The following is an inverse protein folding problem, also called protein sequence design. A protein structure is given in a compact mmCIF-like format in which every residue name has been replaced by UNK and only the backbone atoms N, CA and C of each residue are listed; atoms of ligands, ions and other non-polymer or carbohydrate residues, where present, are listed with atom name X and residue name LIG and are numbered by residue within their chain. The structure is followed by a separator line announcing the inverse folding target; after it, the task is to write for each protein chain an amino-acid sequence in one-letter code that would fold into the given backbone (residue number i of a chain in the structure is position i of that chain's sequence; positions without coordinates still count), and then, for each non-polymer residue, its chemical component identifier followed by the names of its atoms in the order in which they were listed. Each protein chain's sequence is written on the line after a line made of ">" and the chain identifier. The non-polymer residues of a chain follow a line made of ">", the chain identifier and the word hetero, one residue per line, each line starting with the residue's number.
data_IF_693954879331
#
_entry.id   IF_693954879331
#
_cell.length_a   1.000
_cell.length_b   1.000
_cell.length_c   1.000
_cell.angle_alpha   90.00
_cell.angle_beta   90.00
_cell.angle_gamma   90.00
#
_symmetry.space_group_name_H-M   'P 1'
#
loop_
_entity.id
_entity.type
_entity.pdbx_description
1 polymer ?
#
# COMPACT_ATOMS: atom_id res chain seq x y z
N UNK A 1 -4.62 -4.70 -24.21
CA UNK A 1 -5.34 -5.60 -24.43
C UNK A 1 -5.35 -6.61 -24.83
N UNK A 2 -5.64 -6.46 -26.62
CA UNK A 2 -5.26 -7.27 -27.85
C UNK A 2 -3.97 -8.31 -28.08
N UNK A 3 -2.77 -7.76 -27.18
CA UNK A 3 -1.61 -8.57 -27.20
C UNK A 3 -1.47 -9.84 -26.35
N UNK A 4 -2.63 -9.71 -24.89
CA UNK A 4 -3.28 -10.73 -24.21
C UNK A 4 -4.74 -11.38 -24.88
N UNK A 5 -4.84 -11.02 -25.80
CA UNK A 5 -6.44 -11.46 -25.85
C UNK A 5 -7.93 -10.95 -25.20
N UNK A 6 -7.69 -9.81 -23.95
CA UNK A 6 -8.28 -9.17 -22.98
C UNK A 6 -8.96 -8.55 -24.01
N UNK A 7 -10.69 -8.35 -23.97
CA UNK A 7 -11.73 -7.08 -24.51
C UNK A 7 -11.49 -5.92 -23.78
N UNK A 8 -11.37 -5.49 -22.44
CA UNK A 8 -10.96 -4.34 -21.76
C UNK A 8 -10.40 -5.07 -20.94
N UNK A 9 -8.85 -4.50 -20.87
CA UNK A 9 -8.17 -4.37 -19.72
C UNK A 9 -7.62 -2.93 -19.40
N UNK A 10 -7.87 -2.48 -18.25
CA UNK A 10 -7.26 -1.13 -17.70
C UNK A 10 -6.21 -0.99 -16.95
N UNK A 11 -5.50 -0.10 -17.00
CA UNK A 11 -4.49 0.60 -15.94
C UNK A 11 -4.96 1.65 -15.09
N UNK A 12 -5.09 1.17 -13.85
CA UNK A 12 -5.27 2.19 -12.49
C UNK A 12 -3.81 2.38 -12.30
N UNK A 13 -3.67 3.66 -13.14
CA UNK A 13 -2.08 4.58 -12.74
C UNK A 13 -2.21 5.46 -11.29
N UNK A 14 -1.77 4.33 -10.15
CA UNK A 14 -1.90 5.33 -9.29
C UNK A 14 -0.44 6.45 -8.67
N UNK A 15 0.74 6.61 -9.45
CA UNK A 15 1.61 7.18 -9.41
C UNK A 15 1.08 8.53 -10.21
N UNK A 16 -0.14 9.03 -10.56
CA UNK A 16 -0.54 10.32 -10.76
C UNK A 16 -1.49 11.02 -9.42
N UNK A 17 -1.34 10.18 -8.36
CA UNK A 17 -1.73 10.47 -7.21
C UNK A 17 -0.71 11.99 -6.37
N UNK A 18 -1.00 12.78 -5.40
CA UNK A 18 -0.18 13.69 -4.83
C UNK A 18 0.72 12.45 -3.96
N UNK A 19 1.82 13.59 -4.20
CA UNK A 19 3.23 12.42 -3.50
C UNK A 19 3.81 11.17 -4.66
N UNK A 20 2.95 10.73 -5.87
CA UNK A 20 3.68 10.25 -6.88
C UNK A 20 3.19 8.49 -6.64
N UNK A 21 2.65 8.07 -5.18
CA UNK A 21 1.77 6.86 -5.08
C UNK A 21 0.73 7.18 -4.57
N UNK A 22 0.41 5.84 -4.40
CA UNK A 22 -1.26 5.48 -3.80
C UNK A 22 -1.22 5.64 -2.43
N UNK A 23 0.06 5.94 -2.05
CA UNK A 23 0.39 5.99 -0.16
C UNK A 23 -0.56 7.17 0.07
N UNK A 24 -0.50 8.52 -0.73
CA UNK A 24 -1.00 9.29 -0.60
C UNK A 24 -2.67 9.12 -0.06
N UNK A 25 -3.45 8.52 -0.74
CA UNK A 25 -4.73 7.89 -0.48
C UNK A 25 -5.20 7.63 1.19
N UNK A 26 -4.50 6.84 1.46
CA UNK A 26 -4.20 6.11 3.28
C UNK A 26 -3.83 7.39 3.87
N UNK A 27 -2.52 7.95 3.87
CA UNK A 27 -2.01 9.00 4.62
C UNK A 27 -2.66 10.09 4.73
N UNK A 28 -2.95 10.55 4.03
CA UNK A 28 -4.36 11.62 3.74
C UNK A 28 -5.14 11.87 5.06
N UNK A 29 -5.88 10.59 4.52
CA UNK A 29 -6.87 10.54 5.11
C UNK A 29 -6.54 10.14 7.08
N UNK A 30 -5.33 9.13 7.56
CA UNK A 30 -5.23 9.31 8.53
C UNK A 30 -4.66 10.50 9.46
N UNK A 31 -3.59 11.01 8.41
CA UNK A 31 -3.08 12.49 9.63
C UNK A 31 -4.81 13.39 9.37
N UNK A 32 -5.37 13.36 8.33
CA UNK A 32 -6.65 14.75 9.05
C UNK A 32 -6.99 14.08 9.71
N UNK A 33 -7.95 12.70 9.97
CA UNK A 33 -8.42 12.13 10.75
C UNK A 33 -7.61 11.87 12.04
N UNK A 34 -6.50 12.00 12.67
CA UNK A 34 -6.05 11.89 13.61
C UNK A 34 -5.92 13.42 14.04
N UNK A 35 -5.44 14.38 13.76
CA UNK A 35 -5.66 16.17 13.72
C UNK A 35 -7.48 16.15 14.44
N UNK A 36 -8.34 15.99 13.66
CA UNK A 36 -9.69 15.87 14.08
C UNK A 36 -9.80 15.44 15.55
N UNK A 37 -9.12 14.34 15.95
CA UNK A 37 -9.32 13.34 16.96
C UNK A 37 -8.17 14.14 18.28
N UNK A 38 -7.51 15.53 17.81
CA UNK A 38 -6.64 15.94 18.56
C UNK A 38 -5.08 15.97 18.44
N UNK A 39 -4.21 14.69 17.57
CA UNK A 39 -3.44 14.87 17.20
C UNK A 39 -2.52 15.66 16.83
N UNK A 40 -1.22 15.96 17.79
CA UNK A 40 -0.98 17.78 17.40
C UNK A 40 0.30 17.44 16.10
N UNK A 41 0.85 16.34 16.21
CA UNK A 41 1.96 16.30 15.41
C UNK A 41 2.00 14.44 15.45
N UNK A 42 3.19 14.01 14.42
CA UNK A 42 3.10 12.24 14.30
C UNK A 42 4.70 11.57 14.55
N UNK A 43 4.74 10.63 14.73
CA UNK A 43 6.11 9.65 14.26
C UNK A 43 5.59 8.40 13.78
N UNK A 44 6.26 8.08 12.31
CA UNK A 44 6.55 6.91 11.57
C UNK A 44 7.93 6.56 11.47
N UNK A 45 7.71 5.21 11.59
CA UNK A 45 8.69 4.01 10.59
C UNK A 45 8.58 4.17 9.65
N UNK A 46 9.64 4.32 8.63
CA UNK A 46 9.43 3.83 7.03
C UNK A 46 10.44 4.20 6.21
N UNK A 47 10.80 3.88 5.60
CA UNK A 47 11.38 3.54 4.78
C UNK A 47 11.55 3.85 3.00
N UNK A 48 10.06 4.14 2.92
CA UNK A 48 9.60 3.83 1.50
C UNK A 48 8.50 5.34 1.46
N UNK A 49 7.48 5.53 0.40
CA UNK A 49 6.75 6.07 0.15
C UNK A 49 5.78 6.45 1.04
N UNK A 50 5.88 5.72 2.36
CA UNK A 50 4.81 6.11 2.91
C UNK A 50 5.02 7.55 3.61
N UNK A 51 6.67 7.34 4.36
CA UNK A 51 7.33 8.39 5.15
C UNK A 51 7.25 9.80 4.39
N UNK A 52 7.43 9.91 2.57
CA UNK A 52 7.24 10.91 2.10
C UNK A 52 5.97 11.36 1.71
N UNK A 53 5.04 10.70 1.90
CA UNK A 53 3.33 10.79 1.53
C UNK A 53 3.11 11.70 2.99
N UNK A 54 3.65 11.03 4.48
CA UNK A 54 2.95 11.90 5.40
C UNK A 54 4.14 13.11 6.01
N UNK A 55 5.62 12.90 5.14
CA UNK A 55 5.75 14.09 5.35
C UNK A 55 5.34 15.25 4.51
N UNK A 56 4.93 15.06 3.11
CA UNK A 56 3.91 16.44 2.46
C UNK A 56 2.99 16.53 3.08
N UNK A 57 1.92 15.28 3.20
CA UNK A 57 0.64 16.06 3.92
C UNK A 57 0.64 16.55 5.40
N UNK A 58 1.84 16.31 6.62
CA UNK A 58 1.92 16.52 7.54
C UNK A 58 2.40 18.45 7.49
N UNK A 59 3.49 18.13 6.44
CA UNK A 59 4.13 19.58 6.29
C UNK A 59 2.67 20.49 5.66
N UNK A 60 1.42 20.29 5.25
CA UNK A 60 0.90 20.45 4.48
C UNK A 60 -0.53 20.80 5.46
N UNK A 61 -0.67 20.37 6.45
CA UNK A 61 -1.01 20.49 7.73
C UNK A 61 -0.56 21.75 8.74
N UNK A 62 0.67 21.61 8.16
CA UNK A 62 1.02 22.52 9.36
C UNK A 62 1.28 21.71 10.60
N UNK A 63 1.21 20.17 10.58
CA UNK A 63 1.77 19.78 12.13
C UNK A 63 3.11 19.44 11.84
N UNK A 64 3.69 18.56 13.12
CA UNK A 64 5.44 17.55 13.21
C UNK A 64 4.73 16.64 12.40
N UNK A 65 6.00 16.31 11.99
CA UNK A 65 6.65 14.73 11.46
C UNK A 65 7.46 13.98 12.04
N UNK A 66 8.04 13.04 12.82
CA UNK A 66 9.01 12.66 12.87
C UNK A 66 9.53 11.41 12.25
N UNK A 67 10.10 11.07 11.28
CA UNK A 67 10.10 9.96 10.86
C UNK A 67 11.93 9.22 11.20
N UNK A 68 11.27 7.88 11.45
CA UNK A 68 12.30 7.04 11.99
C UNK A 68 12.68 5.64 10.85
N UNK A 69 14.00 5.80 9.96
CA UNK A 69 13.98 4.65 9.24
C UNK A 69 15.47 4.25 9.39
N UNK A 70 15.97 2.96 8.41
CA UNK A 70 16.86 2.34 8.88
C UNK A 70 18.37 3.31 7.53
N UNK A 71 19.61 2.89 8.18
CA UNK A 71 20.53 3.83 7.73
C UNK A 71 20.48 3.48 6.17
N UNK A 72 20.07 2.55 5.41
CA UNK A 72 20.55 1.90 4.27
C UNK A 72 19.42 2.09 3.78
N UNK A 73 17.77 3.12 3.81
CA UNK A 73 17.10 3.63 3.21
C UNK A 73 17.35 4.32 1.95
N UNK A 74 16.72 4.30 1.26
CA UNK A 74 16.88 4.85 -0.17
C UNK A 74 17.14 6.29 -0.13
N UNK A 75 17.96 6.98 -0.95
CA UNK A 75 17.76 8.36 -0.26
C UNK A 75 17.28 9.23 -1.19
N UNK A 76 16.80 9.22 -1.95
CA UNK A 76 15.16 9.62 -2.35
C UNK A 76 14.50 9.85 -1.51
N UNK A 77 13.81 9.26 -0.36
CA UNK A 77 12.69 8.96 0.52
C UNK A 77 13.41 9.55 1.25
N UNK A 78 14.69 9.44 2.15
CA UNK A 78 15.57 10.56 3.09
C UNK A 78 15.23 11.77 2.55
N UNK A 79 15.70 12.34 1.08
CA UNK A 79 15.77 13.68 0.16
C UNK A 79 13.88 14.04 0.59
N UNK A 80 13.19 13.31 0.27
CA UNK A 80 12.05 13.50 -0.08
C UNK A 80 11.01 13.66 1.62
N UNK A 81 11.55 13.31 2.37
CA UNK A 81 11.14 14.15 3.71
C UNK A 81 11.84 15.13 4.43
N UNK A 82 12.61 15.55 4.14
CA UNK A 82 13.83 16.62 4.58
C UNK A 82 13.88 17.70 3.92
N UNK A 83 12.96 17.66 2.54
CA UNK A 83 12.69 18.59 1.61
C UNK A 83 11.31 19.21 2.21
N UNK A 84 9.95 18.54 2.76
CA UNK A 84 8.85 18.29 3.34
C UNK A 84 9.37 19.22 4.63
N UNK A 85 9.79 19.36 4.83
CA UNK A 85 10.53 19.35 6.65
C UNK A 85 10.18 18.80 7.66
N UNK A 86 10.07 17.38 7.43
CA UNK A 86 10.32 16.32 8.50
C UNK A 86 11.32 16.51 9.18
N UNK A 87 11.62 15.94 10.88
CA UNK A 87 12.39 15.49 11.22
C UNK A 87 12.58 13.95 11.08
N UNK A 88 14.33 13.82 10.69
CA UNK A 88 14.21 12.15 9.72
C UNK A 88 15.92 11.75 10.91
N UNK A 89 15.01 10.57 12.08
CA UNK A 89 16.35 9.60 12.37
C UNK A 89 16.45 8.81 11.47
N UNK A 90 17.73 8.41 11.11
CA UNK A 90 18.15 7.22 11.19
C UNK A 90 18.78 5.95 12.07
N UNK A 91 18.54 5.24 11.84
CA UNK A 91 18.34 3.93 12.65
C UNK A 91 19.53 2.89 12.23
N UNK A 92 20.36 2.63 13.32
CA UNK A 92 21.27 1.54 12.84
C UNK A 92 20.67 -0.04 13.27
N UNK A 93 19.55 -0.72 12.13
CA UNK A 93 19.40 -1.86 12.36
C UNK A 93 18.15 -1.85 10.82
N UNK A 94 16.97 -2.68 11.80
CA UNK A 94 15.61 -3.12 10.70
C UNK A 94 15.00 -2.20 10.82
N UNK A 95 13.79 -1.91 10.11
CA UNK A 95 12.15 -1.28 10.71
C UNK A 95 12.09 -1.54 11.42
N UNK A 96 12.69 -2.92 12.28
CA UNK A 96 11.59 -3.15 13.13
C UNK A 96 12.09 -2.46 14.33
N UNK A 97 13.34 -1.86 14.35
CA UNK A 97 14.41 -0.92 15.28
C UNK A 97 13.85 0.23 14.90
N UNK A 98 13.32 0.62 14.16
CA UNK A 98 12.91 1.92 13.87
C UNK A 98 11.56 2.42 14.39
N UNK A 99 10.63 1.35 14.13
CA UNK A 99 9.80 0.71 14.66
C UNK A 99 9.40 1.31 16.47
N UNK A 100 9.95 0.31 17.10
CA UNK A 100 10.72 0.57 18.40
C UNK A 100 10.61 1.95 18.73
N UNK A 101 11.70 2.93 17.82
CA UNK A 101 12.04 4.35 18.18
C UNK A 101 10.90 4.69 18.25
N UNK A 102 9.86 5.23 16.84
CA UNK A 102 9.22 6.11 16.68
C UNK A 102 8.05 5.56 17.92
N UNK A 103 7.61 4.50 18.39
CA UNK A 103 6.71 4.13 19.15
C UNK A 103 6.83 4.84 20.86
N UNK A 104 8.59 4.81 20.92
CA UNK A 104 8.78 5.55 22.25
C UNK A 104 8.90 6.61 22.38
N UNK A 105 9.37 7.53 21.00
CA UNK A 105 9.05 8.48 20.55
C UNK A 105 7.73 9.46 20.98
N UNK A 106 7.00 8.44 20.21
CA UNK A 106 5.39 9.08 20.23
C UNK A 106 4.82 9.20 21.87
N UNK A 107 5.50 8.39 22.49
CA UNK A 107 5.28 8.34 23.95
C UNK A 107 5.37 9.49 24.68
N UNK A 108 6.98 9.66 24.63
CA UNK A 108 7.27 10.75 25.10
C UNK A 108 6.97 11.96 25.16
N UNK A 109 7.05 11.82 23.78
CA UNK A 109 6.31 13.86 23.05
C UNK A 109 4.99 14.05 22.91
N UNK A 110 4.18 12.64 23.21
CA UNK A 110 2.89 12.69 23.38
C UNK A 110 2.67 13.15 21.44
N UNK A 111 2.83 12.56 21.02
CA UNK A 111 2.65 12.37 18.77
C UNK A 111 2.19 11.34 18.82
N UNK A 112 1.11 11.54 17.49
CA UNK A 112 0.71 9.93 17.33
C UNK A 112 1.67 9.24 16.25
N UNK A 113 1.45 7.74 17.05
CA UNK A 113 2.30 7.03 16.21
C UNK A 113 0.95 6.67 15.01
N UNK A 114 1.60 7.17 13.39
CA UNK A 114 1.40 6.95 12.43
C UNK A 114 2.05 5.42 11.78
N UNK A 115 2.10 4.41 12.81
CA UNK A 115 2.47 3.20 11.81
C UNK A 115 1.99 2.91 11.24
N UNK A 116 2.07 1.74 10.43
CA UNK A 116 0.82 0.56 9.34
C UNK A 116 -0.12 0.52 10.10
N UNK A 117 -1.52 0.55 9.84
CA UNK A 117 -3.11 -0.03 10.34
C UNK A 117 -2.75 -0.47 11.71
N UNK A 118 -2.09 0.32 12.49
CA UNK A 118 -2.47 0.63 14.23
C UNK A 118 -3.61 1.61 13.88
N UNK A 119 -3.86 2.51 13.03
CA UNK A 119 -5.25 2.80 13.01
C UNK A 119 -6.12 2.76 11.58
N UNK A 120 -7.39 2.54 11.45
CA UNK A 120 -8.03 2.42 11.03
C UNK A 120 -7.98 3.21 9.49
N UNK A 121 -8.00 4.76 9.55
CA UNK A 121 -8.56 5.36 8.58
C UNK A 121 -7.43 5.50 7.40
N UNK A 122 -6.00 4.56 7.66
CA UNK A 122 -5.11 4.51 6.64
C UNK A 122 -5.52 3.51 5.16
N UNK A 123 -6.42 2.64 6.06
CA UNK A 123 -7.71 1.64 5.17
C UNK A 123 -8.69 2.37 4.60
N UNK A 124 -9.56 3.31 5.49
CA UNK A 124 -10.59 4.12 5.03
C UNK A 124 -10.00 4.69 3.70
N UNK A 125 -9.03 5.41 3.70
CA UNK A 125 -8.37 6.43 2.73
C UNK A 125 -8.34 5.61 1.37
N UNK A 126 -8.21 4.14 1.56
CA UNK A 126 -7.53 2.89 0.17
C UNK A 126 -8.43 3.10 -0.33
N UNK A 127 -10.00 3.16 0.45
CA UNK A 127 -11.12 3.15 0.12
C UNK A 127 -11.29 3.02 -1.64
N UNK A 128 -10.71 4.92 -1.13
CA UNK A 128 -11.09 6.24 -2.25
C UNK A 128 -10.30 5.24 -3.61
N UNK A 129 -9.55 4.21 -3.67
CA UNK A 129 -8.99 3.45 -5.32
C UNK A 129 -10.16 2.86 -5.60
N UNK A 130 -11.15 2.15 -4.84
CA UNK A 130 -12.13 1.30 -5.33
C UNK A 130 -13.41 2.05 -5.49
N UNK A 131 -13.50 2.75 -4.79
CA UNK A 131 -14.74 4.25 -5.38
C UNK A 131 -14.25 4.74 -6.71
N UNK A 132 -13.48 5.42 -6.79
CA UNK A 132 -12.81 5.62 -8.21
C UNK A 132 -12.34 4.78 -9.63
N UNK A 133 -12.71 3.61 -9.38
CA UNK A 133 -12.72 2.42 -9.96
C UNK A 133 -13.99 2.46 -10.65
N UNK A 134 -15.12 2.37 -9.94
CA UNK A 134 -16.47 1.89 -10.28
C UNK A 134 -16.67 3.42 -10.45
N UNK A 135 -16.82 4.18 -10.09
CA UNK A 135 -17.01 5.58 -10.86
C UNK A 135 -16.27 5.26 -12.31
N UNK A 136 -15.28 5.84 -12.32
CA UNK A 136 -14.39 5.87 -13.66
C UNK A 136 -14.92 4.88 -15.10
N UNK A 137 -15.46 3.47 -14.10
CA UNK A 137 -16.09 2.38 -15.26
C UNK A 137 -17.50 2.88 -15.72
N UNK A 138 -18.22 3.66 -14.87
CA UNK A 138 -19.36 3.82 -15.18
C UNK A 138 -20.15 3.68 -14.39
N UNK A 139 -20.02 3.83 -13.01
CA UNK A 139 -20.72 2.71 -12.03
C UNK A 139 -20.84 1.39 -12.29
N UNK A 140 -19.72 0.70 -12.79
CA UNK A 140 -20.11 -0.79 -12.71
C UNK A 140 -18.51 -1.22 -11.83
N UNK A 141 -18.95 -2.65 -11.50
CA UNK A 141 -17.75 -3.48 -10.73
C UNK A 141 -16.77 -3.93 -11.90
N UNK A 142 -15.86 -3.81 -11.92
CA UNK A 142 -14.98 -4.88 -12.53
C UNK A 142 -14.58 -6.37 -12.42
N UNK A 143 -14.40 -6.99 -13.39
CA UNK A 143 -14.87 -8.49 -13.28
C UNK A 143 -13.18 -8.90 -12.24
N UNK A 144 -12.20 -8.67 -12.48
CA UNK A 144 -11.16 -8.52 -11.68
C UNK A 144 -10.32 -7.35 -11.42
N UNK A 145 -9.30 -7.78 -10.06
CA UNK A 145 -8.54 -6.35 -10.26
C UNK A 145 -7.26 -7.77 -9.84
N UNK A 146 -6.09 -6.74 -10.54
CA UNK A 146 -5.07 -8.22 -10.03
C UNK A 146 -4.14 -6.51 -9.64
N UNK A 147 -3.66 -7.11 -8.54
CA UNK A 147 -3.10 -5.89 -7.62
C UNK A 147 -1.80 -6.44 -7.05
N UNK A 148 -0.73 -5.09 -6.99
CA UNK A 148 0.75 -5.89 -6.07
C UNK A 148 0.61 -6.11 -5.01
N UNK A 149 1.35 -6.53 -4.45
CA UNK A 149 0.58 -6.84 -3.28
C UNK A 149 1.91 -7.11 -2.33
N UNK A 150 2.29 -5.86 -1.49
CA UNK A 150 3.50 -5.92 -0.11
C UNK A 150 2.32 -6.28 1.16
N UNK A 151 2.17 -5.57 1.76
CA UNK A 151 1.22 -5.00 2.97
C UNK A 151 0.09 -5.47 2.81
N UNK A 152 -0.53 -5.00 1.63
CA UNK A 152 -1.82 -5.46 0.99
C UNK A 152 -2.83 -4.79 1.21
N UNK A 153 -3.15 -3.43 2.16
CA UNK A 153 -3.65 -2.39 2.64
C UNK A 153 -4.81 -1.91 1.53
N UNK A 154 -3.92 -1.49 -0.05
CA UNK A 154 -5.11 -1.67 -1.28
C UNK A 154 -6.30 -2.43 -1.81
N UNK A 155 -6.14 -3.77 -0.89
CA UNK A 155 -6.68 -4.96 -1.52
C UNK A 155 -7.65 -4.70 -0.51
N UNK A 156 -7.43 -4.79 0.54
CA UNK A 156 -8.03 -4.24 2.26
C UNK A 156 -9.40 -3.65 1.97
N UNK A 157 -8.52 -2.03 1.49
CA UNK A 157 -9.77 -0.68 1.30
C UNK A 157 -10.56 -0.79 0.26
N UNK A 158 -9.78 -1.47 -1.27
CA UNK A 158 -11.14 -1.62 -1.77
C UNK A 158 -11.87 -2.68 -1.98
N UNK A 159 -11.89 -3.68 -1.08
CA UNK A 159 -12.78 -4.72 -1.17
C UNK A 159 -13.96 -4.17 0.34
N UNK A 160 -13.13 -3.37 1.31
CA UNK A 160 -14.28 -2.37 1.85
C UNK A 160 -15.37 -1.57 1.08
N UNK A 161 -14.59 -0.98 0.27
CA UNK A 161 -15.07 0.15 -0.77
C UNK A 161 -15.85 -0.26 -1.76
N UNK A 162 -16.01 -1.65 -1.88
CA UNK A 162 -16.53 -2.28 -3.10
C UNK A 162 -18.01 -2.58 -2.39
N UNK A 163 -17.77 -3.15 -0.85
CA UNK A 163 -18.56 -4.33 -0.61
C UNK A 163 -19.85 -2.50 0.16
N UNK A 164 -19.20 -1.79 0.42
CA UNK A 164 -20.02 -0.60 0.87
C UNK A 164 -20.92 0.22 -0.57
N UNK A 165 -20.12 0.17 -1.60
CA UNK A 165 -20.93 0.56 -2.97
C UNK A 165 -22.18 -0.44 -3.11
N UNK A 166 -21.79 -2.07 -2.95
CA UNK A 166 -22.89 -2.63 -2.86
C UNK A 166 -24.06 -2.23 -2.20
N UNK A 167 -23.65 -2.43 -0.70
CA UNK A 167 -24.39 -1.89 0.23
C UNK A 167 -25.50 -0.63 0.15
N UNK A 168 -24.49 0.06 -0.30
CA UNK A 168 -25.63 1.64 -0.39
C UNK A 168 -26.20 1.23 -2.41
N UNK A 169 -25.98 0.38 -2.34
CA UNK A 169 -27.13 0.22 -3.83
C UNK A 169 -26.74 1.32 -5.17
N UNK A 170 -25.10 1.63 -4.71
CA UNK A 170 -24.85 2.49 -6.03
C UNK A 170 -23.95 1.85 -7.27
N UNK A 171 -23.79 0.58 -7.07
CA UNK A 171 -23.46 -0.60 -7.99
C UNK A 171 -24.33 -2.04 -7.87
N UNK A 172 -24.28 -2.36 -8.98
CA UNK A 172 -25.00 -4.12 -9.12
C UNK A 172 -24.19 -5.31 -9.05
N UNK A 173 -24.50 -5.71 -8.98
CA UNK A 173 -23.49 -7.04 -9.15
C UNK A 173 -22.96 -8.28 -8.43
N UNK A 174 -21.13 -8.94 -7.95
CA UNK A 174 -20.33 -9.40 -7.35
C UNK A 174 -19.53 -8.54 -7.27
N UNK A 175 -18.72 -8.27 -5.93
CA UNK A 175 -17.44 -8.06 -6.02
C UNK A 175 -16.59 -9.14 -7.23
N UNK A 176 -15.81 -8.03 -7.14
CA UNK A 176 -13.97 -8.18 -8.30
C UNK A 176 -13.68 -9.14 -7.45
N UNK A 177 -13.02 -10.15 -8.83
CA UNK A 177 -12.19 -11.06 -8.08
C UNK A 177 -10.78 -10.68 -7.64
N UNK A 178 -10.23 -10.86 -6.85
CA UNK A 178 -8.80 -10.41 -6.27
C UNK A 178 -7.79 -11.09 -6.33
N UNK A 179 -6.55 -10.56 -7.23
CA UNK A 179 -5.78 -11.45 -7.75
C UNK A 179 -4.32 -10.64 -6.67
N UNK A 180 -3.87 -11.43 -5.76
CA UNK A 180 -2.70 -10.76 -4.98
C UNK A 180 -1.85 -11.53 -6.10
N UNK A 181 -0.53 -10.18 -6.47
CA UNK A 181 0.41 -10.25 -7.02
C UNK A 181 1.73 -10.01 -6.22
N UNK A 182 2.69 -10.72 -5.86
CA UNK A 182 3.80 -11.03 -4.82
C UNK A 182 5.15 -11.04 -5.94
N UNK A 183 6.16 -10.52 -5.05
CA UNK A 183 7.57 -11.36 -6.09
C UNK A 183 7.70 -12.54 -4.96
N UNK A 184 8.40 -13.71 -5.91
CA UNK A 184 9.24 -14.87 -6.00
C UNK A 184 9.56 -14.93 -4.85
N UNK A 185 10.86 -14.07 -4.28
CA UNK A 185 11.71 -13.54 -3.40
C UNK A 185 10.98 -13.06 -2.13
N UNK A 186 9.76 -12.60 -1.95
CA UNK A 186 9.02 -12.32 -0.96
C UNK A 186 7.38 -12.63 -1.12
N UNK A 187 7.06 -13.88 -1.00
CA UNK A 187 5.77 -14.26 -1.18
C UNK A 187 4.81 -14.98 0.01
N UNK A 188 5.04 -14.19 1.50
CA UNK A 188 4.06 -14.82 2.47
C UNK A 188 2.33 -14.98 2.33
N UNK A 189 1.71 -14.23 1.26
CA UNK A 189 0.54 -14.11 0.98
C UNK A 189 -0.35 -15.48 0.27
N UNK A 190 0.89 -15.47 -1.22
CA UNK A 190 1.42 -16.72 -1.84
C UNK A 190 1.20 -18.18 -1.43
N UNK A 191 2.10 -18.06 -0.13
CA UNK A 191 2.24 -18.81 0.35
C UNK A 191 1.24 -19.89 1.03
N UNK A 192 1.10 -19.13 2.08
CA UNK A 192 -0.52 -19.06 2.72
C UNK A 192 -1.83 -19.54 2.01
N UNK A 193 -2.06 -18.85 0.95
CA UNK A 193 -3.29 -18.94 0.07
C UNK A 193 -3.21 -19.87 -0.58
N UNK A 194 -2.09 -20.87 -0.65
CA UNK A 194 -1.52 -22.21 -1.30
C UNK A 194 -1.71 -23.51 -0.63
N UNK A 195 -1.32 -23.15 0.93
CA UNK A 195 -1.50 -23.92 1.80
C UNK A 195 -2.69 -23.85 2.74
N UNK A 196 -3.88 -22.99 2.45
CA UNK A 196 -5.06 -22.82 2.61
C UNK A 196 -5.02 -21.97 4.11
N UNK A 197 -3.91 -21.31 4.73
CA UNK A 197 -3.81 -21.11 5.71
C UNK A 197 -4.69 -19.21 5.72
N UNK A 198 -5.20 -19.60 7.49
CA UNK A 198 -5.74 -18.09 7.36
C UNK A 198 -5.05 -17.14 7.45
N UNK A 199 -3.44 -17.21 8.17
CA UNK A 199 -2.46 -15.91 8.45
C UNK A 199 -1.37 -16.56 7.40
N UNK A 200 -0.37 -15.92 7.27
CA UNK A 200 0.79 -16.20 6.84
C UNK A 200 1.76 -16.38 7.69
N UNK A 201 3.11 -17.01 7.34
CA UNK A 201 3.86 -17.19 8.35
C UNK A 201 5.07 -16.08 7.89
N UNK A 202 6.17 -15.44 8.49
CA UNK A 202 7.09 -14.40 8.33
C UNK A 202 8.18 -14.82 6.90
N UNK A 203 8.58 -14.42 6.02
CA UNK A 203 9.14 -14.80 5.19
C UNK A 203 10.50 -14.37 5.32
N UNK A 204 11.26 -15.52 5.51
CA UNK A 204 12.67 -15.43 5.80
C UNK A 204 13.61 -15.28 4.32
N UNK A 205 14.77 -14.36 4.17
CA UNK A 205 15.51 -14.08 3.69
C UNK A 205 14.92 -13.42 2.26
N UNK A 206 13.86 -12.33 2.66
CA UNK A 206 13.19 -11.43 1.43
C UNK A 206 13.95 -10.69 0.67
N UNK A 207 13.92 -11.04 -0.72
CA UNK A 207 14.60 -10.34 -1.43
C UNK A 207 13.82 -9.63 -2.98
N UNK A 208 13.77 -8.22 -3.46
CA UNK A 208 12.87 -7.85 -4.45
C UNK A 208 13.56 -6.47 -4.92
N UNK A 209 13.73 -6.63 -6.34
CA UNK A 209 13.31 -5.76 -6.82
C UNK A 209 12.96 -4.33 -6.70
N UNK A 210 11.26 -5.16 -6.31
CA UNK A 210 10.15 -4.49 -6.08
C UNK A 210 10.09 -4.09 -4.44
N UNK A 211 11.28 -3.64 -4.10
CA UNK A 211 11.14 -2.46 -2.51
C UNK A 211 10.17 -2.29 -2.18
N UNK A 212 8.74 -1.46 -2.80
CA UNK A 212 7.56 -1.31 -2.36
C UNK A 212 7.18 -2.49 -1.61
N UNK A 213 6.91 -3.71 -2.00
CA UNK A 213 6.26 -4.93 -1.77
C UNK A 213 7.05 -5.71 -0.78
N UNK A 214 8.54 -5.73 -0.57
CA UNK A 214 9.43 -5.98 0.34
C UNK A 214 8.70 -6.21 1.56
N UNK A 215 7.75 -6.96 1.75
CA UNK A 215 7.37 -6.97 2.90
C UNK A 215 6.74 -8.60 3.82
N UNK A 216 7.92 -8.90 3.99
CA UNK A 216 7.89 -10.13 4.92
C UNK A 216 6.64 -10.78 5.79
N UNK A 217 6.32 -9.86 6.50
CA UNK A 217 5.19 -10.10 7.56
C UNK A 217 4.17 -9.10 7.44
N UNK A 218 3.31 -9.44 6.53
CA UNK A 218 2.22 -8.18 6.55
C UNK A 218 1.38 -8.68 7.79
N UNK A 219 1.27 -7.17 8.45
CA UNK A 219 0.27 -7.19 10.21
C UNK A 219 -1.10 -7.81 9.70
N UNK A 220 -1.62 -7.30 8.34
CA UNK A 220 -2.94 -7.71 8.65
C UNK A 220 -3.41 -8.65 7.34
N UNK A 221 -2.49 -10.01 6.78
CA UNK A 221 -2.39 -11.03 6.12
C UNK A 221 -3.97 -11.91 6.33
N UNK A 222 -4.25 -11.88 6.86
CA UNK A 222 -5.60 -12.28 7.62
C UNK A 222 -6.44 -12.12 6.53
N UNK A 223 -6.96 -10.56 6.49
CA UNK A 223 -7.61 -9.53 5.63
C UNK A 223 -7.50 -9.77 4.51
N UNK A 224 -5.99 -9.58 3.75
CA UNK A 224 -5.68 -9.99 2.48
C UNK A 224 -6.32 -11.14 2.01
N UNK A 225 -5.96 -12.48 2.90
CA UNK A 225 -6.63 -14.17 2.37
C UNK A 225 -7.74 -13.86 2.81
N UNK A 226 -8.51 -12.99 3.31
CA UNK A 226 -10.37 -13.31 3.58
C UNK A 226 -10.75 -12.74 1.92
N UNK A 227 -10.01 -11.87 1.51
CA UNK A 227 -11.01 -10.70 0.08
C UNK A 227 -10.45 -11.60 -0.50
N UNK A 228 -9.18 -12.38 -0.50
CA UNK A 228 -8.79 -12.68 -1.74
C UNK A 228 -10.09 -13.96 -2.51
N UNK A 229 -9.99 -15.17 -0.99
CA UNK A 229 -10.70 -15.88 -0.83
C UNK A 229 -12.51 -15.67 -0.63
N UNK A 230 -13.35 -14.53 -0.35
CA UNK A 230 -14.28 -14.14 -0.30
C UNK A 230 -14.74 -14.08 -1.73
N UNK A 231 -13.87 -13.21 -2.50
CA UNK A 231 -14.57 -13.02 -3.95
C UNK A 231 -13.57 -13.96 -4.99
N UNK A 232 -13.04 -15.30 -4.97
CA UNK A 232 -13.19 -16.21 -5.37
C UNK A 232 -11.95 -15.87 -6.41
N UNK A 233 -11.15 -15.09 -5.88
CA UNK A 233 -9.35 -14.72 -6.05
C UNK A 233 -8.63 -15.77 -6.69
N UNK A 234 -7.30 -15.22 -6.24
CA UNK A 234 -5.81 -16.17 -6.35
C UNK A 234 -5.05 -15.20 -5.62
N UNK A 235 -4.05 -16.10 -5.32
CA UNK A 235 -2.60 -15.04 -5.29
C UNK A 235 -1.43 -16.00 -5.87
N UNK A 236 -0.97 -15.12 -6.44
CA UNK A 236 0.60 -15.92 -7.16
C UNK A 236 1.48 -14.85 -7.29
N UNK A 237 3.04 -15.62 -7.80
CA UNK A 237 3.87 -14.86 -7.96
C UNK A 237 4.19 -14.97 -8.73
N UNK A 238 5.78 -13.79 -9.20
CA UNK A 238 6.66 -13.22 -10.29
C UNK A 238 7.72 -13.15 -10.32
N UNK A 239 8.74 -13.75 -10.92
CA UNK A 239 9.81 -13.89 -10.76
C UNK A 239 10.25 -11.94 -11.51
N UNK A 240 11.53 -11.98 -10.69
CA UNK A 240 12.18 -10.39 -10.92
C UNK A 240 12.12 -10.21 -12.70
N UNK A 241 12.72 -11.42 -13.45
CA UNK A 241 12.84 -11.33 -14.66
C UNK A 241 11.89 -10.77 -15.38
N UNK A 242 10.68 -11.47 -14.85
CA UNK A 242 9.18 -11.59 -15.42
C UNK A 242 8.76 -10.02 -15.56
N UNK A 243 9.25 -8.95 -13.92
CA UNK A 243 8.74 -8.00 -13.86
C UNK A 243 9.29 -7.06 -14.40
N UNK A 244 10.80 -6.93 -14.41
CA UNK A 244 11.86 -6.10 -15.86
C UNK A 244 10.62 -6.39 -17.02
N UNK A 245 10.70 -7.50 -17.80
CA UNK A 245 9.91 -7.68 -18.78
C UNK A 245 8.65 -7.09 -18.87
N UNK A 246 7.55 -7.18 -17.94
CA UNK A 246 6.58 -6.59 -18.14
C UNK A 246 6.32 -4.75 -18.08
N UNK A 247 7.83 -4.46 -17.30
CA UNK A 247 7.93 -2.52 -17.01
C UNK A 247 8.40 -2.65 -18.19
N UNK A 248 8.78 -3.02 -19.02
CA UNK A 248 9.54 -2.66 -20.58
C UNK A 248 8.13 -2.59 -21.30
N UNK A 249 7.81 -3.99 -21.93
CA UNK A 249 6.79 -4.32 -22.29
C UNK A 249 5.16 -2.61 -22.12
N UNK A 250 5.19 -2.62 -21.29
CA UNK A 250 4.39 -1.75 -20.78
C UNK A 250 4.36 -0.36 -20.98
N UNK A 251 5.95 0.21 -20.73
CA UNK A 251 6.04 1.90 -21.06
C UNK A 251 6.50 1.60 -23.02
N UNK A 252 6.82 0.59 -23.42
CA UNK A 252 7.07 0.62 -24.73
C UNK A 252 5.40 0.35 -25.85
N UNK A 253 4.27 -0.07 -25.45
CA UNK A 253 3.11 -0.15 -25.68
C UNK A 253 2.01 0.72 -25.37
N UNK A 254 1.80 1.13 -24.03
CA UNK A 254 0.85 1.99 -23.56
C UNK A 254 1.88 3.22 -23.16
N UNK A 255 3.05 3.73 -22.88
CA UNK A 255 3.33 4.71 -22.82
C UNK A 255 3.52 4.73 -21.09
N UNK A 256 3.29 3.71 -20.04
CA UNK A 256 3.18 3.76 -19.27
C UNK A 256 4.49 3.49 -18.36
N UNK A 257 5.10 4.35 -17.17
CA UNK A 257 6.41 4.11 -16.96
C UNK A 257 6.22 3.88 -15.24
N UNK A 258 5.74 2.45 -15.24
CA UNK A 258 5.59 1.64 -13.96
C UNK A 258 6.79 1.36 -13.02
N UNK A 259 7.12 1.23 -11.56
CA UNK A 259 7.65 0.57 -11.06
C UNK A 259 8.04 -1.05 -11.04
N UNK A 260 8.80 -1.71 -10.82
CA UNK A 260 8.77 -3.12 -10.44
C UNK A 260 7.66 -3.37 -8.98
#
# INVERSE_FOLDING_TARGET
>A
GEKLGLNSLFIKEEGLNPTGTFKARGISAAISKSIELGASGFTMPSAGNAAGAGAVYCARAGVKLHVFMPQDAPDANKKECLLAGSEVTLVEGLISDAGRLAVAAAEEQGLFDLSTLKEPYRAEGKKTMGLEIAMQLGWKMPDVIVYPTGGGTGIIGMYKGFQELLELGWVEGKLPKFIAVQAAGCQPIVKAFQEGDLASQAWEGAATLADGLRVPHPFADYLILQAIRDTGGTALAVEAREMVEAMHELASTEGVAACP
#
